data_IF_531917716602
#
_entry.id   IF_531917716602
#
_cell.length_a   1.000
_cell.length_b   1.000
_cell.length_c   1.000
_cell.angle_alpha   90.00
_cell.angle_beta   90.00
_cell.angle_gamma   90.00
#
_symmetry.space_group_name_H-M   'P 1'
#
loop_
_entity.id
_entity.type
_entity.pdbx_description
1 polymer ?
#
# COMPACT_ATOMS: atom_id res chain seq x y z
N UNK A 1 -8.47 26.24 10.36
CA UNK A 1 -7.63 28.19 10.69
C UNK A 1 -6.77 28.14 9.51
N UNK A 2 -7.10 28.58 8.48
CA UNK A 2 -6.12 28.83 7.15
C UNK A 2 -5.35 29.99 7.55
N UNK A 3 -3.88 29.75 7.67
CA UNK A 3 -3.43 31.13 7.47
C UNK A 3 -2.88 31.62 6.30
N UNK A 4 -3.64 32.82 6.27
CA UNK A 4 -3.59 34.16 5.30
C UNK A 4 -1.98 34.50 4.63
N UNK A 5 -1.49 33.65 4.05
CA UNK A 5 0.29 34.55 3.88
C UNK A 5 -0.28 35.38 2.60
N UNK A 6 0.53 36.00 3.33
CA UNK A 6 0.42 38.06 2.80
C UNK A 6 1.75 37.31 1.99
N UNK A 7 1.00 37.72 0.08
CA UNK A 7 1.59 38.03 -0.70
C UNK A 7 2.51 39.28 -0.64
N UNK A 8 3.56 39.80 -0.51
CA UNK A 8 4.78 40.56 0.02
C UNK A 8 4.50 40.89 -1.91
N UNK A 9 4.24 41.74 -2.59
CA UNK A 9 4.30 42.43 -3.80
C UNK A 9 5.66 42.89 -3.54
N UNK A 10 6.23 42.36 -4.21
CA UNK A 10 7.90 42.95 -4.66
C UNK A 10 7.34 44.52 -5.35
N UNK A 11 7.58 45.42 -4.87
CA UNK A 11 7.17 46.68 -5.52
C UNK A 11 8.55 46.55 -6.48
N UNK A 12 8.15 46.74 -7.75
CA UNK A 12 8.87 46.46 -8.89
C UNK A 12 9.92 48.23 -8.44
N UNK A 13 10.89 48.25 -8.38
CA UNK A 13 11.64 49.63 -8.26
C UNK A 13 11.02 50.20 -9.25
N UNK A 14 10.75 51.65 -9.04
CA UNK A 14 10.10 52.68 -10.00
C UNK A 14 11.75 52.51 -10.83
N UNK A 15 11.48 52.64 -11.75
CA UNK A 15 12.63 53.18 -13.31
C UNK A 15 13.11 54.47 -13.47
N UNK A 16 13.74 54.94 -12.85
CA UNK A 16 14.28 56.43 -13.03
C UNK A 16 13.86 56.62 -14.60
N UNK A 17 13.36 57.78 -14.67
CA UNK A 17 13.49 58.30 -16.11
C UNK A 17 14.92 58.46 -16.47
N UNK A 18 16.02 57.48 -17.67
CA UNK A 18 17.48 57.90 -18.13
C UNK A 18 16.93 59.28 -18.48
N UNK A 19 17.95 60.15 -17.30
CA UNK A 19 18.38 61.39 -17.53
C UNK A 19 19.34 61.23 -18.84
N UNK A 20 18.81 61.97 -20.27
CA UNK A 20 19.01 62.02 -21.42
C UNK A 20 20.71 61.52 -21.77
N UNK A 21 20.61 60.61 -22.90
CA UNK A 21 22.10 59.59 -23.59
C UNK A 21 22.24 61.34 -24.07
N UNK A 22 22.00 62.34 -24.15
CA UNK A 22 22.87 63.40 -24.48
C UNK A 22 24.35 63.61 -24.00
N UNK A 23 25.18 62.77 -24.17
CA UNK A 23 26.79 63.06 -24.78
C UNK A 23 27.20 64.53 -24.75
N UNK A 24 26.91 65.71 -23.81
CA UNK A 24 26.79 67.25 -24.18
C UNK A 24 28.22 67.31 -24.99
N UNK A 25 29.27 66.53 -25.38
CA UNK A 25 30.47 67.22 -25.94
C UNK A 25 30.58 65.61 -26.88
N UNK A 26 30.71 66.20 -27.84
CA UNK A 26 31.23 64.81 -28.88
C UNK A 26 32.57 65.02 -29.04
N UNK A 27 33.23 63.80 -28.85
CA UNK A 27 34.95 63.86 -29.05
C UNK A 27 35.74 64.99 -30.06
N UNK A 28 35.10 64.60 -30.99
CA UNK A 28 35.52 65.70 -32.37
C UNK A 28 34.99 67.03 -32.11
N UNK A 29 34.78 67.20 -31.16
CA UNK A 29 34.18 68.90 -30.67
C UNK A 29 35.19 69.54 -29.82
N UNK A 30 36.60 68.65 -29.10
CA UNK A 30 37.75 68.85 -28.35
C UNK A 30 38.73 69.27 -29.28
N UNK A 31 38.71 70.16 -29.67
CA UNK A 31 39.55 71.31 -30.60
C UNK A 31 40.06 72.38 -30.14
N UNK A 32 41.18 72.21 -29.95
CA UNK A 32 42.24 73.80 -29.74
C UNK A 32 41.83 75.00 -30.55
N UNK A 33 41.38 75.19 -31.60
CA UNK A 33 40.76 75.67 -32.47
C UNK A 33 39.20 76.59 -32.00
N UNK A 34 38.56 75.99 -31.36
CA UNK A 34 37.51 76.21 -30.29
C UNK A 34 37.53 77.25 -29.31
N UNK A 35 38.74 76.97 -28.79
CA UNK A 35 38.99 77.75 -27.66
C UNK A 35 39.19 79.36 -28.15
N UNK A 36 38.43 80.28 -26.99
CA UNK A 36 38.49 81.78 -27.04
C UNK A 36 40.30 82.26 -26.95
N UNK A 37 40.59 82.65 -28.34
CA UNK A 37 42.14 83.14 -27.78
C UNK A 37 42.03 84.60 -26.79
N UNK A 38 42.29 84.56 -26.01
CA UNK A 38 42.53 85.71 -25.35
C UNK A 38 44.20 86.44 -25.30
N UNK A 39 43.55 87.52 -25.69
CA UNK A 39 45.32 88.17 -26.29
C UNK A 39 46.05 89.18 -25.10
N UNK A 40 45.36 88.84 -23.96
CA UNK A 40 46.82 88.98 -22.79
C UNK A 40 46.49 87.68 -21.69
N UNK A 41 47.55 87.08 -21.51
CA UNK A 41 47.63 85.86 -20.50
C UNK A 41 46.92 84.58 -20.85
N UNK A 42 46.71 83.85 -22.10
CA UNK A 42 46.22 82.96 -22.30
C UNK A 42 47.26 81.90 -22.47
N UNK A 43 46.93 80.75 -22.21
CA UNK A 43 47.32 79.15 -22.05
C UNK A 43 48.31 78.97 -23.64
N UNK A 44 49.51 78.56 -23.75
CA UNK A 44 50.81 77.93 -24.41
C UNK A 44 49.53 77.17 -25.21
N UNK A 45 49.67 77.21 -26.32
CA UNK A 45 48.96 76.96 -27.96
C UNK A 45 49.10 75.06 -27.39
N UNK A 46 50.91 74.63 -28.10
CA UNK A 46 51.48 73.16 -28.11
C UNK A 46 50.65 72.41 -26.89
N UNK A 47 50.72 72.89 -25.64
CA UNK A 47 50.66 71.69 -24.02
C UNK A 47 49.24 71.51 -24.31
N UNK A 48 48.42 72.84 -24.62
CA UNK A 48 46.85 73.01 -24.59
C UNK A 48 46.27 71.72 -25.72
N UNK A 49 46.80 71.64 -26.40
CA UNK A 49 46.79 70.46 -28.16
C UNK A 49 46.86 69.09 -27.57
N UNK A 50 47.91 69.36 -26.96
CA UNK A 50 48.28 67.96 -26.64
C UNK A 50 47.32 67.19 -25.23
N UNK A 51 47.13 68.07 -24.35
CA UNK A 51 46.33 67.92 -23.60
C UNK A 51 44.47 67.34 -23.99
N UNK A 52 44.43 68.26 -25.12
CA UNK A 52 43.21 68.20 -25.84
C UNK A 52 42.67 67.09 -26.59
N UNK A 53 44.00 66.46 -27.23
CA UNK A 53 43.77 65.31 -27.92
C UNK A 53 43.98 64.07 -26.89
N UNK A 54 44.82 64.67 -25.94
CA UNK A 54 44.70 63.05 -24.75
C UNK A 54 43.41 62.59 -24.58
N UNK A 55 42.79 63.87 -24.03
CA UNK A 55 41.00 64.32 -23.30
C UNK A 55 39.87 63.63 -24.48
N UNK A 56 40.58 63.71 -26.07
CA UNK A 56 39.47 63.58 -26.56
C UNK A 56 39.38 61.77 -27.45
N UNK A 57 40.96 61.23 -27.13
CA UNK A 57 41.35 60.19 -26.85
C UNK A 57 40.37 59.12 -25.77
N UNK A 58 40.87 59.87 -24.69
CA UNK A 58 40.25 58.99 -23.25
C UNK A 58 38.65 59.40 -23.10
N UNK A 59 38.14 59.78 -23.82
CA UNK A 59 36.58 60.18 -24.05
C UNK A 59 36.13 59.28 -25.35
N UNK A 60 36.99 59.10 -26.28
CA UNK A 60 36.32 57.92 -27.23
C UNK A 60 36.55 56.46 -26.26
N UNK A 61 37.22 56.46 -25.98
CA UNK A 61 37.79 54.89 -25.48
C UNK A 61 36.60 54.64 -23.99
N UNK A 62 35.94 55.80 -22.74
CA UNK A 62 35.04 55.97 -22.17
C UNK A 62 33.90 55.93 -23.02
N UNK A 63 33.76 56.18 -24.02
CA UNK A 63 32.07 55.78 -25.06
C UNK A 63 32.29 54.42 -25.25
N UNK A 64 33.28 54.15 -25.79
CA UNK A 64 33.41 52.74 -26.47
C UNK A 64 33.05 51.79 -25.50
N UNK A 65 33.62 51.86 -24.05
CA UNK A 65 33.55 51.59 -23.01
C UNK A 65 32.04 51.23 -22.92
N UNK A 66 31.53 52.53 -22.51
CA UNK A 66 30.02 52.53 -22.39
C UNK A 66 28.96 51.89 -22.67
N UNK A 67 29.18 51.82 -24.11
CA UNK A 67 28.52 51.15 -25.36
C UNK A 67 28.49 49.95 -25.32
N UNK A 68 29.93 49.44 -24.67
CA UNK A 68 30.05 47.57 -24.23
C UNK A 68 29.51 47.66 -23.14
N UNK A 69 29.46 48.24 -22.09
CA UNK A 69 28.53 48.15 -20.96
C UNK A 69 27.41 48.28 -20.90
N UNK A 70 26.66 49.34 -21.60
CA UNK A 70 25.45 48.96 -22.33
C UNK A 70 24.85 47.41 -22.80
N UNK A 71 25.51 47.21 -23.82
CA UNK A 71 25.36 45.84 -24.62
C UNK A 71 24.78 44.29 -23.47
N UNK A 72 26.32 44.59 -22.44
CA UNK A 72 26.51 43.70 -21.29
C UNK A 72 25.09 43.34 -20.16
N UNK A 73 24.86 44.75 -19.91
CA UNK A 73 23.71 45.08 -19.12
C UNK A 73 22.31 44.39 -19.76
N UNK A 74 22.35 45.11 -21.19
CA UNK A 74 21.00 44.60 -21.83
C UNK A 74 20.85 43.01 -22.28
N UNK A 75 22.55 42.43 -22.19
CA UNK A 75 22.38 40.76 -22.29
C UNK A 75 22.31 40.10 -20.97
N UNK A 76 23.32 40.79 -20.09
CA UNK A 76 22.54 40.27 -18.59
C UNK A 76 20.85 40.28 -18.49
N UNK A 77 20.18 41.22 -18.68
CA UNK A 77 18.86 41.66 -18.51
C UNK A 77 18.04 40.74 -19.41
N UNK A 78 18.07 40.67 -20.42
CA UNK A 78 17.76 39.50 -21.30
C UNK A 78 17.53 38.05 -20.84
N UNK A 79 19.03 37.32 -20.22
CA UNK A 79 19.50 36.44 -19.52
C UNK A 79 18.47 36.33 -17.99
N UNK A 80 18.50 37.49 -17.44
CA UNK A 80 17.74 37.00 -15.78
C UNK A 80 15.94 37.15 -16.84
N UNK A 81 15.72 37.75 -17.38
CA UNK A 81 13.94 37.64 -17.88
C UNK A 81 14.00 35.67 -18.38
N UNK A 82 15.12 35.23 -19.07
CA UNK A 82 14.51 33.94 -19.09
C UNK A 82 14.58 33.22 -18.51
N UNK A 83 15.79 33.68 -17.44
CA UNK A 83 15.62 32.66 -16.27
C UNK A 83 14.97 32.63 -15.60
N UNK A 84 14.24 33.55 -15.11
CA UNK A 84 13.28 34.21 -13.89
C UNK A 84 11.57 33.12 -14.97
N UNK A 85 11.39 33.10 -16.27
CA UNK A 85 10.42 32.63 -16.86
C UNK A 85 10.83 30.94 -17.22
N UNK A 86 11.67 30.64 -16.97
CA UNK A 86 12.18 29.32 -16.85
C UNK A 86 11.96 28.92 -15.41
N UNK A 87 12.32 29.80 -14.04
CA UNK A 87 11.95 29.11 -13.30
C UNK A 87 10.50 29.19 -12.34
N UNK A 88 9.74 30.18 -13.16
CA UNK A 88 8.36 30.23 -12.89
C UNK A 88 7.55 29.02 -13.97
N UNK A 89 7.77 28.98 -14.80
CA UNK A 89 7.45 27.22 -15.55
C UNK A 89 8.11 26.09 -14.73
N UNK A 90 9.04 25.79 -14.10
CA UNK A 90 9.26 24.47 -13.51
C UNK A 90 8.73 24.76 -11.89
N UNK A 91 8.85 25.33 -11.32
CA UNK A 91 7.75 26.06 -10.35
C UNK A 91 5.99 25.21 -10.41
N UNK A 92 5.59 26.07 -11.52
CA UNK A 92 4.25 25.48 -11.93
C UNK A 92 4.21 24.53 -12.26
N UNK A 93 5.13 23.65 -12.97
CA UNK A 93 4.99 21.83 -12.89
C UNK A 93 5.27 21.40 -12.17
N UNK A 94 5.87 21.71 -11.11
CA UNK A 94 6.55 20.96 -9.60
C UNK A 94 4.79 21.35 -8.84
N UNK A 95 4.35 22.46 -8.77
CA UNK A 95 2.75 22.34 -7.75
C UNK A 95 1.99 21.50 -8.73
N UNK A 96 1.55 21.55 -9.82
CA UNK A 96 0.96 20.06 -10.54
C UNK A 96 0.65 18.89 -10.63
N UNK A 97 2.85 18.45 -10.25
CA UNK A 97 2.87 17.44 -9.85
C UNK A 97 2.66 16.98 -8.02
N UNK A 98 2.64 17.96 -7.67
CA UNK A 98 2.36 17.70 -6.03
C UNK A 98 0.88 17.24 -5.68
N UNK A 99 -0.12 17.52 -6.81
CA UNK A 99 -1.48 17.36 -6.19
C UNK A 99 -1.59 15.57 -6.50
N UNK A 100 -1.09 15.27 -7.77
CA UNK A 100 -1.26 13.62 -8.13
C UNK A 100 -0.40 12.35 -7.07
N UNK A 101 0.92 13.03 -6.34
CA UNK A 101 1.27 12.64 -5.54
C UNK A 101 1.13 12.47 -4.83
N UNK A 102 -0.17 13.10 -3.93
CA UNK A 102 -0.51 13.30 -2.16
C UNK A 102 -1.79 12.70 -2.83
N UNK A 103 -2.50 12.84 -3.65
CA UNK A 103 -3.30 11.70 -4.24
C UNK A 103 -2.99 10.18 -4.06
N UNK A 104 -1.62 9.83 -4.50
CA UNK A 104 -0.74 8.50 -4.42
C UNK A 104 -0.63 7.86 -3.45
N UNK A 105 -0.42 8.95 -2.52
CA UNK A 105 0.00 8.83 -0.98
C UNK A 105 -0.90 8.68 -0.51
N UNK A 106 -2.13 9.06 -0.53
CA UNK A 106 -3.34 8.52 0.33
C UNK A 106 -4.47 7.60 -0.36
N UNK A 107 -3.50 6.92 -1.54
CA UNK A 107 -4.63 5.88 -2.39
C UNK A 107 -3.75 4.77 -1.39
N UNK A 108 -2.17 4.99 -1.25
CA UNK A 108 -1.60 3.84 -0.59
C UNK A 108 -1.72 3.34 0.67
N UNK A 109 -1.87 4.58 1.51
CA UNK A 109 -2.25 4.99 2.76
C UNK A 109 -3.79 4.25 3.16
N UNK A 110 -4.71 4.53 2.08
CA UNK A 110 -6.06 3.90 2.38
C UNK A 110 -5.81 2.54 1.74
N UNK A 111 -5.16 1.91 0.63
CA UNK A 111 -5.21 0.31 0.86
C UNK A 111 -4.14 -0.19 1.61
N UNK A 112 -3.26 0.46 2.22
CA UNK A 112 -2.38 -0.63 3.48
C UNK A 112 -3.19 -0.57 4.54
N UNK A 113 -3.75 0.62 5.28
CA UNK A 113 -5.21 0.42 6.03
C UNK A 113 -6.19 -1.20 6.06
N UNK A 114 -7.12 -0.90 4.54
CA UNK A 114 -7.88 -1.84 3.77
C UNK A 114 -7.18 -3.08 4.38
N UNK A 115 -6.07 -3.27 3.83
CA UNK A 115 -5.18 -4.70 3.63
C UNK A 115 -4.99 -5.12 4.96
N UNK A 116 -4.58 -4.10 6.39
CA UNK A 116 -4.77 -4.46 7.45
C UNK A 116 -5.58 -4.94 7.97
N UNK A 117 -6.64 -4.29 7.84
CA UNK A 117 -8.39 -4.49 8.42
C UNK A 117 -8.83 -6.00 8.13
N UNK A 118 -8.40 -6.17 6.60
CA UNK A 118 -8.85 -7.41 6.15
C UNK A 118 -8.02 -8.68 6.62
N UNK A 119 -6.72 -8.65 6.42
CA UNK A 119 -5.83 -9.63 7.55
C UNK A 119 -6.49 -9.84 9.33
N UNK A 120 -6.93 -8.76 9.81
CA UNK A 120 -7.20 -9.20 11.10
C UNK A 120 -8.91 -9.29 10.86
N UNK A 121 -9.77 -9.28 10.21
CA UNK A 121 -10.68 -9.77 9.89
C UNK A 121 -10.95 -11.45 10.00
N UNK A 122 -9.63 -11.44 8.47
CA UNK A 122 -9.67 -13.41 8.59
C UNK A 122 -8.66 -13.78 9.32
N UNK A 123 -8.04 -13.46 9.91
CA UNK A 123 -7.93 -14.06 11.37
C UNK A 123 -8.54 -14.49 12.57
N UNK A 124 -9.13 -13.29 12.83
CA UNK A 124 -10.27 -13.68 13.70
C UNK A 124 -11.77 -14.40 13.36
N UNK A 125 -11.80 -14.61 11.98
CA UNK A 125 -12.73 -15.62 11.70
C UNK A 125 -12.11 -16.59 11.36
N UNK A 126 -10.66 -17.40 11.27
CA UNK A 126 -10.18 -18.35 11.18
C UNK A 126 -10.10 -18.82 12.70
N UNK A 127 -9.45 -17.99 13.14
CA UNK A 127 -9.42 -18.55 14.70
C UNK A 127 -10.61 -19.02 15.51
N UNK A 128 -12.11 -18.33 15.07
CA UNK A 128 -13.46 -18.52 15.31
C UNK A 128 -13.93 -19.96 14.76
N UNK A 129 -13.21 -20.11 13.73
CA UNK A 129 -13.42 -21.26 13.08
C UNK A 129 -13.06 -22.45 13.21
N UNK A 130 -11.59 -22.17 13.72
CA UNK A 130 -10.89 -23.25 14.86
C UNK A 130 -11.41 -23.49 15.63
N UNK A 131 -12.12 -22.65 16.60
CA UNK A 131 -12.71 -22.84 17.95
C UNK A 131 -13.93 -23.95 17.51
N UNK A 132 -14.79 -23.05 17.03
CA UNK A 132 -15.93 -24.23 16.49
C UNK A 132 -15.63 -25.21 16.16
N UNK A 133 -14.81 -25.57 15.13
CA UNK A 133 -13.82 -27.21 14.47
C UNK A 133 -13.79 -28.11 16.17
N UNK A 134 -13.05 -27.47 16.74
CA UNK A 134 -12.06 -28.67 17.80
C UNK A 134 -14.10 -28.44 18.62
N UNK A 135 -14.65 -27.72 19.14
CA UNK A 135 -15.69 -28.13 19.58
C UNK A 135 -16.57 -28.86 19.26
N UNK A 136 -16.47 -29.17 17.61
CA UNK A 136 -17.33 -30.05 17.24
C UNK A 136 -16.66 -31.29 17.54
N UNK A 137 -15.19 -31.56 17.32
CA UNK A 137 -15.00 -32.42 17.82
C UNK A 137 -14.65 -32.93 18.52
N UNK A 138 -14.61 -32.48 20.00
CA UNK A 138 -14.83 -32.67 20.85
C UNK A 138 -16.09 -33.41 21.21
N UNK A 139 -17.05 -33.17 20.87
CA UNK A 139 -18.77 -33.41 20.73
C UNK A 139 -18.94 -34.90 20.36
N UNK A 140 -18.20 -35.33 19.23
CA UNK A 140 -18.44 -35.81 18.26
C UNK A 140 -17.65 -37.35 18.84
N UNK A 141 -16.64 -37.27 19.45
CA UNK A 141 -15.91 -38.08 20.49
C UNK A 141 -16.08 -38.09 21.71
N UNK A 142 -16.78 -37.53 22.44
CA UNK A 142 -18.04 -37.60 23.83
C UNK A 142 -18.92 -38.93 23.18
N UNK A 143 -19.42 -38.68 22.02
CA UNK A 143 -20.80 -39.04 21.51
C UNK A 143 -20.17 -40.78 21.62
N UNK A 144 -19.35 -40.86 20.39
CA UNK A 144 -18.65 -41.59 19.93
C UNK A 144 -17.97 -43.13 21.29
N UNK A 145 -17.36 -41.93 22.50
CA UNK A 145 -16.91 -42.54 23.32
C UNK A 145 -17.97 -43.34 24.49
N UNK A 146 -19.36 -42.87 24.38
CA UNK A 146 -20.57 -43.00 25.01
C UNK A 146 -21.62 -44.31 24.24
N UNK A 147 -21.05 -44.11 22.97
CA UNK A 147 -22.03 -45.15 22.46
C UNK A 147 -21.13 -46.45 22.42
N UNK A 148 -19.76 -46.68 22.25
CA UNK A 148 -18.65 -47.59 21.91
C UNK A 148 -18.74 -48.16 23.50
N UNK A 149 -19.17 -47.02 24.63
CA UNK A 149 -19.01 -47.72 25.84
C UNK A 149 -20.44 -48.35 26.50
N UNK A 150 -21.46 -47.71 26.16
CA UNK A 150 -22.81 -48.72 25.67
C UNK A 150 -22.66 -49.75 25.18
N UNK A 151 -22.22 -49.77 23.71
CA UNK A 151 -22.23 -51.38 22.86
C UNK A 151 -21.30 -52.15 23.11
N UNK A 152 -20.24 -51.86 24.15
CA UNK A 152 -19.29 -52.72 24.59
C UNK A 152 -19.95 -53.52 26.25
N UNK A 153 -21.05 -52.57 26.49
CA UNK A 153 -22.07 -53.04 27.85
C UNK A 153 -22.65 -53.86 27.25
N UNK A 154 -23.37 -53.76 26.40
CA UNK A 154 -24.50 -54.73 25.79
C UNK A 154 -24.05 -56.20 25.51
N UNK A 155 -22.67 -55.76 24.53
CA UNK A 155 -22.04 -57.23 24.51
C UNK A 155 -21.86 -58.40 25.38
N UNK A 156 -21.30 -57.35 26.63
CA UNK A 156 -20.44 -58.28 27.81
C UNK A 156 -22.21 -59.03 28.08
N UNK A 157 -23.21 -57.85 28.36
CA UNK A 157 -24.41 -58.56 28.54
C UNK A 157 -24.76 -59.69 27.70
N UNK A 158 -24.94 -60.00 26.76
CA UNK A 158 -25.14 -60.97 25.57
C UNK A 158 -24.08 -61.86 25.83
N UNK A 159 -23.05 -61.75 26.23
CA UNK A 159 -22.24 -63.04 26.61
C UNK A 159 -22.69 -63.73 27.69
N UNK A 160 -22.99 -62.83 28.84
CA UNK A 160 -23.32 -63.38 29.98
C UNK A 160 -24.47 -63.95 29.93
N UNK A 161 -25.61 -63.59 28.94
CA UNK A 161 -26.64 -64.35 28.90
C UNK A 161 -26.57 -65.56 27.88
N UNK A 162 -25.88 -65.05 26.79
CA UNK A 162 -25.58 -66.63 26.07
C UNK A 162 -24.84 -67.21 26.93
N UNK A 163 -23.78 -67.38 27.91
CA UNK A 163 -23.47 -68.51 28.82
C UNK A 163 -24.47 -69.29 29.75
N UNK A 164 -25.15 -68.24 30.32
CA UNK A 164 -26.17 -69.17 31.44
C UNK A 164 -27.50 -69.40 30.50
N UNK A 165 -27.43 -69.56 29.66
CA UNK A 165 -27.92 -70.25 28.22
C UNK A 165 -27.56 -71.43 28.18
N UNK A 166 -26.39 -71.46 27.84
CA UNK A 166 -25.57 -72.97 27.59
C UNK A 166 -25.28 -73.44 29.00
N UNK A 167 -25.64 -73.08 29.88
CA UNK A 167 -25.29 -73.77 31.49
C UNK A 167 -26.98 -74.19 31.54
N UNK A 168 -27.65 -73.74 31.50
CA UNK A 168 -29.27 -74.26 31.65
C UNK A 168 -29.83 -75.30 30.44
N UNK A 169 -29.36 -75.00 29.40
CA UNK A 169 -29.16 -76.14 28.46
C UNK A 169 -28.51 -77.45 28.43
N UNK A 170 -27.15 -77.47 29.04
CA UNK A 170 -26.53 -78.60 29.75
C UNK A 170 -26.92 -79.28 30.64
N UNK A 171 -27.20 -78.55 31.77
CA UNK A 171 -28.41 -78.65 32.66
C UNK A 171 -29.14 -79.76 32.65
N UNK A 172 -30.04 -79.24 31.48
CA UNK A 172 -31.69 -79.79 30.77
C UNK A 172 -31.03 -80.99 30.31
N UNK A 173 -30.20 -80.69 29.21
CA UNK A 173 -29.69 -82.69 29.06
C UNK A 173 -29.17 -83.45 29.78
N UNK A 174 -28.48 -82.85 30.51
CA UNK A 174 -27.97 -84.22 31.75
C UNK A 174 -28.95 -84.71 32.78
N UNK A 175 -30.06 -83.67 33.26
CA UNK A 175 -31.21 -84.18 33.68
C UNK A 175 -31.94 -85.15 32.87
N UNK A 176 -31.52 -85.21 32.01
CA UNK A 176 -32.65 -85.86 30.64
C UNK A 176 -32.26 -87.22 30.72
N UNK A 177 -30.85 -87.06 30.22
CA UNK A 177 -29.81 -87.95 30.31
C UNK A 177 -30.04 -88.88 31.63
N UNK A 178 -30.37 -88.69 32.89
CA UNK A 178 -30.35 -88.88 34.45
C UNK A 178 -31.67 -89.83 33.79
N UNK A 179 -32.26 -89.01 33.83
CA UNK A 179 -33.87 -89.45 33.72
C UNK A 179 -34.03 -90.73 32.75
N UNK A 180 -33.53 -90.59 31.88
CA UNK A 180 -33.26 -92.06 30.69
C UNK A 180 -32.79 -93.37 31.55
N UNK A 181 -31.48 -92.74 31.95
CA UNK A 181 -30.73 -94.28 32.72
C UNK A 181 -31.48 -94.43 33.96
N UNK A 182 -32.09 -93.63 34.69
CA UNK A 182 -33.18 -94.14 35.54
C UNK A 182 -33.85 -94.68 35.11
N UNK A 183 -34.55 -94.38 34.01
CA UNK A 183 -36.17 -95.03 33.12
C UNK A 183 -35.31 -96.13 32.37
N UNK A 184 -34.43 -97.28 32.98
CA UNK A 184 -34.36 -98.53 31.53
C UNK A 184 -36.08 -99.25 31.83
N UNK A 185 -36.50 -98.66 31.28
CA UNK A 185 -37.59 -99.34 30.59
C UNK A 185 -37.76 -98.48 29.20
N UNK A 186 -37.41 -99.11 28.14
CA UNK A 186 -37.22 -98.23 26.60
C UNK A 186 -38.30 -97.67 26.25
N UNK A 187 -38.38 -96.41 25.69
CA UNK A 187 -39.57 -96.00 24.71
C UNK A 187 -38.69 -95.15 23.46
N UNK A 188 -38.95 -96.00 22.48
CA UNK A 188 -38.65 -95.29 21.17
C UNK A 188 -39.75 -94.20 21.20
N UNK A 189 -39.21 -93.41 20.46
CA UNK A 189 -39.72 -91.97 19.94
C UNK A 189 -39.63 -91.45 18.42
N UNK A 190 -39.85 -91.19 17.71
CA UNK A 190 -40.31 -90.71 16.63
C UNK A 190 -39.76 -88.85 16.19
N UNK A 191 -38.56 -88.83 14.88
CA UNK A 191 -38.23 -87.39 14.87
C UNK A 191 -39.09 -87.00 13.69
N UNK A 192 -39.70 -86.04 14.30
CA UNK A 192 -40.31 -85.13 13.46
C UNK A 192 -40.07 -83.77 14.32
N UNK A 193 -39.71 -82.94 13.85
CA UNK A 193 -39.79 -81.44 14.03
C UNK A 193 -38.47 -80.73 13.40
N UNK A 194 -38.50 -80.73 13.05
CA UNK A 194 -37.25 -79.76 11.75
C UNK A 194 -38.45 -79.65 10.34
N UNK A 195 -38.98 -78.33 10.23
CA UNK A 195 -39.34 -78.00 9.39
C UNK A 195 -40.45 -76.20 9.78
N UNK A 196 -39.59 -75.62 10.10
CA UNK A 196 -40.46 -73.52 9.95
C UNK A 196 -39.30 -73.35 10.79
N UNK A 197 -38.25 -72.50 10.03
CA UNK A 197 -37.67 -71.14 10.43
C UNK A 197 -36.87 -70.67 8.90
N UNK A 198 -37.18 -70.63 7.66
CA UNK A 198 -36.69 -70.43 6.63
C UNK A 198 -37.51 -69.31 6.01
N UNK A 199 -38.32 -68.86 6.66
CA UNK A 199 -39.23 -67.33 6.18
C UNK A 199 -39.14 -66.14 6.85
N UNK A 200 -37.98 -65.26 7.39
CA UNK A 200 -37.91 -64.32 7.28
C UNK A 200 -37.11 -62.93 7.45
N UNK A 201 -36.55 -63.28 5.54
CA UNK A 201 -35.65 -62.57 5.30
C UNK A 201 -36.10 -61.42 3.66
N UNK A 202 -36.56 -60.64 4.07
CA UNK A 202 -37.10 -59.95 3.05
C UNK A 202 -37.64 -58.63 3.44
N UNK A 203 -36.91 -57.40 3.15
CA UNK A 203 -37.53 -55.97 3.21
C UNK A 203 -37.19 -55.18 3.20
N UNK A 204 -36.50 -53.94 2.98
CA UNK A 204 -36.40 -52.67 2.94
C UNK A 204 -34.97 -52.33 3.67
N UNK A 205 -34.06 -51.38 2.63
CA UNK A 205 -34.21 -50.08 1.84
C UNK A 205 -33.95 -49.20 2.79
N UNK A 206 -32.23 -48.52 2.47
CA UNK A 206 -32.23 -47.63 3.28
C UNK A 206 -31.05 -46.94 1.86
N UNK A 207 -31.99 -46.14 1.50
CA UNK A 207 -31.36 -44.82 0.22
C UNK A 207 -30.53 -43.67 1.13
N UNK A 208 -29.54 -43.14 0.54
CA UNK A 208 -28.48 -42.17 0.72
C UNK A 208 -29.12 -40.79 1.17
N UNK A 209 -28.88 -39.57 1.89
CA UNK A 209 -29.27 -38.50 1.76
C UNK A 209 -28.09 -37.84 0.53
N UNK A 210 -28.53 -36.73 -0.11
CA UNK A 210 -27.93 -35.75 -0.86
C UNK A 210 -27.34 -34.64 0.47
#
# INVERSE_FOLDING_TARGET
>A
MPSRRERKTRRRPKRLPSRGDTVPLNPDEIDAERLPHASVGGFKAGPVEDLLKRVAWDYRELLHDNRRLHETVAQLQARTEELERQIDALESAAARQKQPDELARQALAASQRAARELRDSARRDSELALKKARGRAERIERQFHRENTRAVAEVRRLQELQRALQERLQSSLLAALAQVDGSREVPTLDVELVGRLDAAEGGSGSSPPD
#
